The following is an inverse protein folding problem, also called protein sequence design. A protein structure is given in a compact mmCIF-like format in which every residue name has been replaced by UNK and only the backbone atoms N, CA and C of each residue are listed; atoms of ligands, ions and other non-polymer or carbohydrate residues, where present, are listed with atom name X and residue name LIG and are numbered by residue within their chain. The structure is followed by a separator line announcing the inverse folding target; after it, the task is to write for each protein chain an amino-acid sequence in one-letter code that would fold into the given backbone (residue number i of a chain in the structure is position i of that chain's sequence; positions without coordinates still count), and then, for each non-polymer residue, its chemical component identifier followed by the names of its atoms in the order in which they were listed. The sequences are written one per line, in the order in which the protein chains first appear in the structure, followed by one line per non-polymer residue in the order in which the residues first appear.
data_IF_150668833055
#
_entry.id   IF_150668833055
#
_cell.length_a   1.000
_cell.length_b   1.000
_cell.length_c   1.000
_cell.angle_alpha   90.00
_cell.angle_beta   90.00
_cell.angle_gamma   90.00
#
_symmetry.space_group_name_H-M   'P 1'
#
loop_
_entity.id
_entity.type
_entity.pdbx_description
1 polymer ?
#
# COMPACT_ATOMS: atom_id res chain seq x y z
N UNK A 1 35.35 -36.30 -24.59
CA UNK A 1 33.96 -34.75 -24.68
C UNK A 1 32.99 -35.58 -23.61
N UNK A 2 32.73 -34.82 -22.43
CA UNK A 2 31.62 -35.50 -21.34
C UNK A 2 31.14 -34.20 -21.04
N UNK A 3 30.03 -33.96 -20.91
CA UNK A 3 28.97 -33.10 -20.02
C UNK A 3 29.30 -32.79 -18.59
N UNK A 4 28.85 -31.61 -18.27
CA UNK A 4 29.57 -31.38 -16.68
C UNK A 4 28.18 -31.38 -16.28
N UNK A 5 28.47 -32.39 -15.06
CA UNK A 5 27.52 -33.10 -13.82
C UNK A 5 27.41 -31.93 -13.40
N UNK A 6 26.28 -31.78 -12.99
CA UNK A 6 25.45 -30.41 -12.31
C UNK A 6 25.68 -31.68 -10.84
N UNK A 7 26.51 -30.43 -10.10
CA UNK A 7 26.70 -30.95 -8.49
C UNK A 7 25.35 -31.01 -7.33
N UNK A 8 24.41 -32.40 -7.66
CA UNK A 8 23.57 -32.29 -6.29
C UNK A 8 24.16 -32.14 -4.95
N UNK A 9 23.98 -30.57 -4.66
CA UNK A 9 24.14 -30.46 -2.70
C UNK A 9 22.85 -30.69 -2.37
N UNK A 10 22.81 -31.69 -1.46
CA UNK A 10 21.81 -31.63 -0.30
C UNK A 10 21.82 -30.59 0.44
N UNK A 11 20.64 -29.50 0.25
CA UNK A 11 20.14 -28.68 0.74
C UNK A 11 19.04 -29.02 1.86
N UNK A 12 19.54 -29.24 3.16
CA UNK A 12 18.90 -28.90 4.70
C UNK A 12 16.93 -29.86 3.99
N UNK A 13 17.38 -30.70 4.27
CA UNK A 13 15.71 -31.01 4.57
C UNK A 13 14.44 -30.90 6.00
N UNK A 14 15.37 -29.72 6.05
CA UNK A 14 14.69 -29.07 7.52
C UNK A 14 14.07 -27.80 7.26
N UNK A 15 15.20 -27.01 6.98
CA UNK A 15 14.10 -25.79 6.13
C UNK A 15 12.73 -25.67 5.45
N UNK A 16 12.37 -26.63 4.95
CA UNK A 16 11.65 -26.68 4.22
C UNK A 16 10.13 -27.37 4.74
N UNK A 17 10.39 -28.20 5.66
CA UNK A 17 9.35 -28.14 6.70
C UNK A 17 9.14 -27.12 7.51
N UNK A 18 9.97 -26.16 7.61
CA UNK A 18 9.03 -25.01 8.81
C UNK A 18 8.55 -23.98 7.79
N UNK A 19 8.64 -24.13 6.39
CA UNK A 19 7.86 -22.92 5.10
C UNK A 19 6.20 -24.32 5.25
N UNK A 20 6.47 -24.98 5.29
CA UNK A 20 4.77 -25.96 5.23
C UNK A 20 4.22 -25.57 6.08
N UNK A 21 5.17 -25.62 7.64
CA UNK A 21 4.59 -25.93 8.79
C UNK A 21 4.07 -24.17 8.81
N UNK A 22 4.61 -23.43 8.17
CA UNK A 22 3.72 -21.69 8.53
C UNK A 22 2.88 -21.76 7.22
N UNK A 23 2.86 -22.35 6.37
CA UNK A 23 1.63 -22.39 4.93
C UNK A 23 0.79 -23.48 5.94
N UNK A 24 0.89 -24.73 6.60
CA UNK A 24 -0.15 -24.68 7.81
C UNK A 24 -0.70 -24.56 8.86
N UNK A 25 0.15 -23.30 9.29
CA UNK A 25 -0.24 -22.67 10.66
C UNK A 25 -1.28 -21.62 9.97
N UNK A 26 -0.56 -20.98 9.09
CA UNK A 26 -1.36 -19.54 8.42
C UNK A 26 -3.08 -20.49 7.73
N UNK A 27 -3.13 -21.99 7.01
CA UNK A 27 -4.37 -22.55 6.54
C UNK A 27 -4.76 -22.98 7.87
N UNK A 28 -4.34 -23.44 8.95
CA UNK A 28 -5.11 -23.52 9.96
C UNK A 28 -5.80 -22.96 10.52
N UNK A 29 -4.94 -21.78 10.64
CA UNK A 29 -5.78 -20.48 11.19
C UNK A 29 -7.00 -19.78 10.50
N UNK A 30 -6.22 -20.29 8.70
CA UNK A 30 -6.81 -20.35 8.11
C UNK A 30 -8.24 -21.18 7.88
N UNK A 31 -8.28 -22.30 8.15
CA UNK A 31 -9.47 -23.77 8.35
C UNK A 31 -10.55 -23.60 9.75
N UNK A 32 -9.46 -23.05 10.79
CA UNK A 32 -10.12 -22.92 11.92
C UNK A 32 -11.37 -21.81 12.04
N UNK A 33 -11.13 -20.54 11.07
CA UNK A 33 -11.80 -18.99 10.76
C UNK A 33 -12.60 -19.41 9.40
N UNK A 34 -12.38 -20.70 8.58
CA UNK A 34 -13.42 -20.30 7.02
C UNK A 34 -14.32 -20.91 7.28
N UNK A 35 -14.11 -22.03 8.45
CA UNK A 35 -15.30 -22.60 9.19
C UNK A 35 -17.15 -22.28 9.35
N UNK A 36 -17.06 -20.96 8.88
CA UNK A 36 -18.29 -20.01 8.97
C UNK A 36 -17.99 -19.10 7.81
N UNK A 37 -19.19 -19.60 6.87
CA UNK A 37 -19.90 -19.00 6.04
C UNK A 37 -18.86 -18.61 4.48
N UNK A 38 -18.70 -19.37 3.32
CA UNK A 38 -18.00 -19.17 2.62
C UNK A 38 -19.18 -18.46 1.59
N UNK A 39 -19.34 -17.12 2.38
CA UNK A 39 -19.96 -16.46 0.77
C UNK A 39 -19.20 -15.01 0.64
N UNK A 40 -18.42 -15.46 -0.62
CA UNK A 40 -17.57 -14.58 -1.72
C UNK A 40 -19.26 -13.65 -1.84
N UNK A 41 -18.73 -12.23 -1.55
CA UNK A 41 -19.87 -11.61 -1.85
C UNK A 41 -19.08 -10.98 -3.07
N UNK A 42 -20.13 -11.45 -4.27
CA UNK A 42 -19.70 -11.16 -6.01
C UNK A 42 -20.18 -9.87 -6.44
N UNK A 43 -18.88 -8.91 -6.63
CA UNK A 43 -19.08 -7.53 -7.19
C UNK A 43 -19.48 -7.36 -9.07
N UNK A 44 -20.24 -8.51 -9.45
CA UNK A 44 -21.08 -9.21 -10.36
C UNK A 44 -21.73 -7.46 -10.82
N UNK A 45 -21.77 -6.59 -10.28
CA UNK A 45 -22.76 -5.73 -10.93
C UNK A 45 -21.67 -4.53 -11.09
N UNK A 46 -20.47 -4.47 -11.37
CA UNK A 46 -19.91 -3.45 -11.39
C UNK A 46 -19.02 -3.07 -12.30
N UNK A 47 -19.38 -3.08 -13.40
CA UNK A 47 -18.78 -3.04 -14.98
C UNK A 47 -18.90 -1.39 -15.50
N UNK A 48 -18.07 -0.54 -15.02
CA UNK A 48 -17.98 1.02 -15.47
C UNK A 48 -17.71 0.89 -16.96
N UNK A 49 -18.72 1.47 -17.45
CA UNK A 49 -18.56 2.06 -18.48
C UNK A 49 -17.86 3.04 -18.27
N UNK A 50 -16.84 3.42 -19.69
CA UNK A 50 -15.32 4.51 -19.47
C UNK A 50 -16.50 5.46 -20.36
N UNK A 51 -17.12 6.50 -19.95
CA UNK A 51 -17.38 8.31 -20.20
C UNK A 51 -15.98 8.53 -20.51
N UNK A 52 -16.09 8.82 -22.05
CA UNK A 52 -14.61 9.98 -22.59
C UNK A 52 -14.75 11.09 -21.97
N UNK A 53 -16.01 11.96 -21.65
CA UNK A 53 -16.52 13.32 -20.98
C UNK A 53 -15.64 13.73 -19.59
N UNK A 54 -14.76 14.44 -19.87
CA UNK A 54 -14.28 15.51 -18.58
C UNK A 54 -15.44 15.98 -17.92
N UNK A 55 -16.13 15.59 -17.61
CA UNK A 55 -17.44 16.40 -16.04
C UNK A 55 -16.58 17.16 -15.26
N UNK A 56 -16.32 18.51 -15.27
CA UNK A 56 -16.01 19.18 -14.24
C UNK A 56 -17.20 19.38 -13.42
N UNK A 57 -17.01 18.37 -12.50
CA UNK A 57 -17.92 18.29 -11.15
C UNK A 57 -18.35 20.00 -10.29
N UNK A 58 -18.87 20.72 -11.01
CA UNK A 58 -19.41 22.00 -10.45
C UNK A 58 -20.56 21.38 -9.29
N UNK A 59 -20.46 22.63 -8.59
CA UNK A 59 -21.34 22.43 -7.18
C UNK A 59 -22.44 22.27 -7.58
N UNK A 60 -23.64 21.02 -7.07
CA UNK A 60 -24.61 21.50 -7.52
C UNK A 60 -24.93 21.39 -6.14
N UNK A 61 -25.81 21.95 -5.31
CA UNK A 61 -26.92 22.12 -4.17
C UNK A 61 -28.33 21.16 -4.85
N UNK A 62 -27.99 20.02 -5.32
CA UNK A 62 -29.05 19.08 -5.69
C UNK A 62 -30.03 19.22 -4.68
N UNK A 63 -31.10 19.66 -4.49
CA UNK A 63 -31.93 18.99 -3.46
C UNK A 63 -32.07 17.42 -3.65
N UNK A 64 -32.09 16.71 -2.12
CA UNK A 64 -31.70 15.33 -2.26
C UNK A 64 -32.50 14.62 -2.90
N UNK A 65 -33.87 14.80 -2.57
CA UNK A 65 -34.71 14.10 -3.08
C UNK A 65 -35.08 12.64 -2.60
N UNK A 66 -34.12 13.10 -0.92
CA UNK A 66 -34.50 11.51 -0.05
C UNK A 66 -32.85 10.69 -0.53
N UNK A 67 -32.53 11.05 -1.74
CA UNK A 67 -30.74 10.44 -2.05
C UNK A 67 -29.60 10.40 -1.05
N UNK A 68 -28.49 9.59 -0.88
CA UNK A 68 -28.11 9.66 0.14
C UNK A 68 -26.85 11.28 -0.11
N UNK A 69 -26.57 11.38 1.06
CA UNK A 69 -25.55 12.80 0.65
C UNK A 69 -24.07 12.49 0.96
N UNK A 70 -23.19 12.96 -0.04
CA UNK A 70 -21.44 12.78 0.19
C UNK A 70 -21.00 14.10 0.50
N UNK A 71 -20.10 13.80 1.02
CA UNK A 71 -19.15 14.84 1.25
C UNK A 71 -17.44 14.46 0.96
N UNK A 72 -16.92 15.36 -0.60
CA UNK A 72 -15.87 14.61 -0.87
C UNK A 72 -14.67 15.64 -0.64
N UNK A 73 -13.75 15.23 -0.11
CA UNK A 73 -12.55 16.16 0.15
C UNK A 73 -11.44 15.72 -0.29
N UNK A 74 -10.41 17.11 -1.09
CA UNK A 74 -9.34 16.60 -1.27
C UNK A 74 -8.55 18.15 -1.51
N UNK A 75 -7.23 17.91 -1.94
CA UNK A 75 -6.80 19.13 -2.29
C UNK A 75 -7.02 19.11 -3.73
N UNK A 76 -7.32 20.62 -4.30
CA UNK A 76 -7.11 20.87 -5.44
C UNK A 76 -8.56 20.63 -6.05
N UNK A 77 -9.94 20.83 -5.50
CA UNK A 77 -11.10 19.96 -5.87
C UNK A 77 -11.43 20.52 -7.33
N UNK A 78 -11.17 21.92 -7.93
CA UNK A 78 -10.92 22.01 -9.31
C UNK A 78 -10.28 21.34 -10.44
N UNK A 79 -9.45 20.76 -10.32
CA UNK A 79 -8.40 20.07 -11.37
C UNK A 79 -9.22 18.18 -11.66
N UNK A 80 -10.17 18.27 -10.78
CA UNK A 80 -10.55 16.57 -11.55
C UNK A 80 -10.29 15.88 -10.42
N UNK A 81 -9.23 16.25 -8.94
CA UNK A 81 -8.97 15.66 -8.26
C UNK A 81 -10.17 14.76 -7.49
N UNK A 82 -9.59 13.19 -6.98
CA UNK A 82 -10.95 12.06 -6.75
C UNK A 82 -11.70 12.05 -8.02
N UNK A 83 -11.54 12.22 -9.05
CA UNK A 83 -12.62 11.96 -10.06
C UNK A 83 -13.33 10.92 -9.40
N UNK A 84 -12.81 9.76 -9.68
CA UNK A 84 -13.20 8.22 -9.49
C UNK A 84 -13.56 8.05 -8.72
N UNK A 85 -13.61 8.81 -7.13
CA UNK A 85 -14.59 8.57 -6.05
C UNK A 85 -15.78 9.38 -6.83
N UNK A 86 -16.02 10.70 -6.92
CA UNK A 86 -17.20 10.96 -7.26
C UNK A 86 -18.34 10.28 -8.46
N UNK A 87 -17.21 9.15 -9.76
CA UNK A 87 -17.92 8.62 -10.09
C UNK A 87 -18.81 7.48 -10.00
N UNK A 88 -17.93 6.83 -8.76
CA UNK A 88 -18.39 5.44 -7.93
C UNK A 88 -19.27 5.95 -6.83
N UNK A 89 -19.28 7.35 -6.35
CA UNK A 89 -20.59 7.99 -5.31
C UNK A 89 -21.62 7.91 -6.36
N UNK A 90 -21.86 8.59 -7.73
CA UNK A 90 -22.72 9.03 -8.69
C UNK A 90 -23.74 7.73 -9.11
N UNK A 91 -22.44 6.59 -9.11
CA UNK A 91 -23.25 5.35 -9.50
C UNK A 91 -23.55 4.39 -8.50
N UNK A 92 -23.17 4.98 -7.32
CA UNK A 92 -24.11 4.29 -5.96
C UNK A 92 -25.74 5.47 -5.68
N UNK A 93 -26.02 6.41 -6.63
CA UNK A 93 -26.71 6.96 -5.85
C UNK A 93 -26.42 8.39 -5.19
N UNK A 94 -25.17 8.34 -4.86
CA UNK A 94 -24.88 10.01 -3.86
C UNK A 94 -25.56 11.30 -4.11
N UNK A 95 -25.60 12.11 -3.94
CA UNK A 95 -25.29 13.23 -4.30
C UNK A 95 -24.14 13.83 -3.48
N UNK A 96 -23.03 14.14 -4.24
CA UNK A 96 -22.09 15.04 -3.99
C UNK A 96 -21.96 16.62 -3.73
N UNK A 97 -22.15 16.77 -2.79
CA UNK A 97 -22.53 18.10 -1.95
C UNK A 97 -21.53 18.57 -1.12
N UNK A 98 -21.72 20.30 -0.75
CA UNK A 98 -20.62 20.74 -0.34
C UNK A 98 -20.52 20.84 1.22
N UNK A 99 -19.82 21.15 2.27
CA UNK A 99 -19.56 20.99 3.80
C UNK A 99 -20.72 22.21 4.23
N UNK A 100 -20.66 22.91 3.85
CA UNK A 100 -21.62 24.24 4.16
C UNK A 100 -22.20 24.80 3.31
N UNK A 101 -23.45 25.39 3.74
CA UNK A 101 -24.43 26.39 3.09
C UNK A 101 -23.23 27.78 3.06
N UNK A 102 -24.14 28.97 2.52
CA UNK A 102 -23.51 30.22 2.14
C UNK A 102 -23.46 30.94 3.34
N UNK A 103 -24.07 30.45 4.80
CA UNK A 103 -23.98 31.25 5.68
C UNK A 103 -22.87 30.44 6.47
N UNK A 104 -21.77 29.74 5.81
CA UNK A 104 -20.90 28.67 7.40
C UNK A 104 -22.09 27.82 7.83
N UNK A 105 -22.97 27.28 7.93
CA UNK A 105 -24.02 26.15 8.60
C UNK A 105 -23.37 25.04 7.73
N UNK A 106 -23.25 23.51 8.64
CA UNK A 106 -23.04 22.53 7.83
C UNK A 106 -24.37 21.53 7.98
N UNK A 107 -23.71 22.19 6.00
CA UNK A 107 -25.23 20.79 5.53
C UNK A 107 -25.23 19.31 6.52
N UNK A 108 -26.49 18.58 6.03
CA UNK A 108 -26.85 17.36 6.38
C UNK A 108 -25.98 16.42 5.18
N UNK A 109 -25.17 15.60 5.89
CA UNK A 109 -24.89 14.39 5.24
C UNK A 109 -24.66 13.10 5.56
N UNK A 110 -23.95 11.71 4.86
CA UNK A 110 -24.35 10.20 4.92
C UNK A 110 -23.29 9.72 5.07
N UNK A 111 -22.35 10.25 4.14
CA UNK A 111 -21.03 9.72 3.98
C UNK A 111 -19.90 11.03 4.17
N UNK A 112 -19.00 10.74 4.77
CA UNK A 112 -17.59 11.89 4.33
C UNK A 112 -16.55 11.00 3.84
N UNK A 113 -15.95 11.62 2.55
CA UNK A 113 -15.19 10.92 2.10
C UNK A 113 -13.76 11.77 1.81
N UNK A 114 -13.06 11.61 2.92
CA UNK A 114 -11.71 12.62 2.51
C UNK A 114 -10.35 11.81 2.47
N UNK A 115 -9.80 12.41 1.47
CA UNK A 115 -8.27 12.37 1.10
C UNK A 115 -7.11 12.29 2.19
N UNK A 116 -7.61 13.64 3.04
CA UNK A 116 -6.68 14.13 4.03
C UNK A 116 -7.08 13.47 5.72
N UNK A 117 -6.68 13.23 6.60
CA UNK A 117 -6.96 12.68 7.55
C UNK A 117 -8.05 13.61 8.65
N UNK A 118 -9.25 13.27 8.70
CA UNK A 118 -10.31 14.35 8.80
C UNK A 118 -10.63 14.64 10.45
N UNK A 119 -10.19 13.81 11.13
CA UNK A 119 -9.69 14.18 12.94
C UNK A 119 -9.21 14.94 13.22
N UNK A 120 -8.42 15.39 12.61
CA UNK A 120 -7.67 16.99 13.18
C UNK A 120 -8.70 18.29 12.79
N UNK A 121 -8.62 18.32 11.85
CA UNK A 121 -9.66 19.92 10.93
C UNK A 121 -10.98 19.75 11.31
N UNK A 122 -11.64 18.29 11.11
CA UNK A 122 -12.71 18.53 11.02
C UNK A 122 -13.39 17.83 12.69
N UNK A 123 -12.55 17.91 13.80
CA UNK A 123 -12.80 17.14 15.04
C UNK A 123 -14.06 17.95 15.98
N UNK A 124 -14.65 19.14 15.41
CA UNK A 124 -15.84 19.41 16.23
C UNK A 124 -17.08 18.50 15.81
N UNK A 125 -16.97 18.02 14.06
CA UNK A 125 -18.02 17.48 13.72
C UNK A 125 -17.92 15.93 13.60
N UNK A 126 -16.57 15.47 13.82
CA UNK A 126 -16.21 14.00 13.88
C UNK A 126 -16.54 13.62 15.36
N UNK A 127 -16.89 14.51 16.24
CA UNK A 127 -16.82 14.15 17.72
C UNK A 127 -18.64 13.91 17.82
N UNK A 128 -19.57 14.34 16.54
CA UNK A 128 -20.57 14.41 16.45
C UNK A 128 -21.65 13.89 15.62
N UNK A 129 -20.84 12.05 15.17
CA UNK A 129 -21.09 11.96 14.25
C UNK A 129 -22.94 10.97 14.88
N UNK A 130 -23.54 10.72 14.04
CA UNK A 130 -24.90 10.38 13.94
C UNK A 130 -24.78 8.84 13.57
N UNK A 131 -25.34 7.63 14.18
CA UNK A 131 -25.28 6.47 13.95
C UNK A 131 -25.15 6.18 12.04
N UNK A 132 -26.01 7.10 11.31
CA UNK A 132 -25.88 6.84 9.91
C UNK A 132 -25.11 7.10 9.04
N UNK A 133 -23.88 8.19 9.72
CA UNK A 133 -22.93 9.00 9.29
C UNK A 133 -21.68 7.92 9.29
N UNK A 134 -21.16 7.99 7.59
CA UNK A 134 -19.94 6.93 7.54
C UNK A 134 -18.84 8.18 7.07
N UNK A 135 -17.96 7.62 7.52
CA UNK A 135 -16.15 8.55 7.25
C UNK A 135 -15.08 7.17 6.89
N UNK A 136 -14.48 7.51 5.36
CA UNK A 136 -13.30 6.64 4.99
C UNK A 136 -12.02 6.36 6.03
N UNK A 137 -11.92 6.90 6.91
CA UNK A 137 -10.80 6.98 8.00
C UNK A 137 -11.12 6.31 9.61
N UNK A 138 -10.34 5.49 10.09
CA UNK A 138 -10.83 5.31 11.55
C UNK A 138 -9.46 6.29 12.20
N UNK A 139 -10.45 6.76 13.45
CA UNK A 139 -9.52 7.32 13.99
C UNK A 139 -8.26 6.67 14.81
N UNK A 140 -6.98 7.30 14.86
CA UNK A 140 -5.77 6.50 15.10
C UNK A 140 -4.93 5.95 13.91
N UNK A 141 -5.74 5.71 12.90
CA UNK A 141 -5.33 5.19 11.72
C UNK A 141 -4.04 5.45 11.79
N UNK A 142 -3.25 6.85 11.24
CA UNK A 142 -1.91 7.16 11.61
C UNK A 142 -0.87 6.56 12.18
N UNK A 143 -1.26 5.55 13.58
CA UNK A 143 0.00 5.07 14.21
C UNK A 143 0.16 3.85 12.70
N UNK A 144 -0.57 2.99 12.08
CA UNK A 144 -0.16 2.30 11.29
C UNK A 144 0.17 2.86 9.77
N UNK A 145 -0.45 3.87 9.39
CA UNK A 145 -0.07 4.75 7.96
C UNK A 145 1.13 5.67 8.11
N UNK A 146 1.31 6.17 9.18
CA UNK A 146 2.85 7.03 9.33
C UNK A 146 4.05 6.27 9.40
N UNK A 147 5.10 6.59 8.70
CA UNK A 147 6.00 5.99 7.90
C UNK A 147 6.99 5.53 9.22
N UNK A 148 7.21 6.26 10.11
CA UNK A 148 7.67 6.37 11.14
C UNK A 148 7.14 5.83 12.79
N UNK A 149 5.90 5.73 12.56
CA UNK A 149 5.32 5.14 13.59
C UNK A 149 5.28 3.49 13.29
N UNK A 150 5.27 3.13 12.00
CA UNK A 150 5.07 1.89 11.32
C UNK A 150 6.55 1.34 11.95
N UNK A 151 7.74 1.95 11.05
CA UNK A 151 8.86 1.58 11.35
C UNK A 151 9.60 1.26 12.94
N UNK A 152 9.17 1.64 13.53
CA UNK A 152 9.18 1.74 15.26
C UNK A 152 8.24 0.84 15.36
N UNK A 153 7.30 0.35 15.19
CA UNK A 153 6.26 -1.05 15.52
C UNK A 153 7.59 -2.14 15.34
N UNK A 154 7.35 -2.85 16.50
CA UNK A 154 8.04 -4.24 17.12
C UNK A 154 7.76 -5.40 16.05
N UNK A 155 7.20 -4.97 14.64
CA UNK A 155 6.59 -6.18 14.30
C UNK A 155 7.63 -6.78 13.48
N UNK A 156 7.21 -8.17 13.62
CA UNK A 156 8.07 -8.99 12.76
C UNK A 156 8.13 -8.84 11.71
N UNK A 157 7.63 -8.19 10.77
CA UNK A 157 7.73 -8.37 9.52
C UNK A 157 8.03 -6.90 9.05
N UNK A 158 8.39 -5.90 10.15
CA UNK A 158 8.92 -4.88 9.46
C UNK A 158 10.36 -4.74 9.69
N UNK A 159 10.77 -4.48 8.76
CA UNK A 159 12.75 -4.19 9.00
C UNK A 159 13.15 -3.48 10.10
N UNK A 160 13.92 -3.24 11.08
CA UNK A 160 14.26 -1.89 12.16
C UNK A 160 14.37 -0.94 11.54
N UNK A 161 14.38 -0.09 12.32
CA UNK A 161 14.17 1.58 11.61
C UNK A 161 14.99 2.08 13.29
N UNK A 162 15.53 3.34 13.36
CA UNK A 162 16.37 3.71 14.13
C UNK A 162 16.26 5.41 14.10
N UNK A 163 15.44 6.27 14.71
CA UNK A 163 15.18 7.89 14.79
C UNK A 163 16.31 8.52 14.91
N UNK A 164 16.84 9.44 14.06
CA UNK A 164 18.31 9.90 14.08
C UNK A 164 18.01 11.69 14.84
N UNK A 165 18.53 12.18 15.74
CA UNK A 165 19.83 11.56 16.60
C UNK A 165 19.47 10.63 17.60
N UNK A 166 18.26 10.03 18.23
CA UNK A 166 18.15 9.69 19.33
C UNK A 166 18.47 8.21 19.34
N UNK A 167 18.42 7.54 18.33
CA UNK A 167 18.69 6.03 18.72
C UNK A 167 19.69 5.69 17.86
N UNK A 168 20.90 6.93 18.40
CA UNK A 168 21.83 6.57 17.36
C UNK A 168 22.67 6.02 17.88
N UNK A 169 23.27 5.58 19.33
CA UNK A 169 23.48 4.26 19.72
C UNK A 169 23.29 3.07 19.59
N UNK A 170 21.79 3.00 19.35
CA UNK A 170 21.00 1.38 19.13
C UNK A 170 21.47 1.07 17.81
N UNK A 171 21.26 2.12 17.04
CA UNK A 171 21.87 1.51 15.58
C UNK A 171 23.29 1.37 15.21
N UNK A 172 24.10 1.72 15.74
CA UNK A 172 25.68 1.17 16.17
C UNK A 172 25.98 0.61 16.76
N UNK A 173 25.08 -0.28 17.63
CA UNK A 173 24.82 -1.45 18.52
C UNK A 173 24.87 -2.50 17.35
N UNK A 174 23.40 -2.07 16.99
CA UNK A 174 22.82 -2.71 16.03
C UNK A 174 24.04 -3.31 14.59
N UNK A 175 24.61 -2.25 14.08
CA UNK A 175 25.42 -2.37 12.90
C UNK A 175 26.61 -3.42 13.41
N UNK A 176 26.88 -3.63 14.46
CA UNK A 176 28.13 -4.18 14.99
C UNK A 176 27.97 -5.60 14.76
N UNK A 177 26.37 -5.24 15.41
CA UNK A 177 26.05 -7.14 15.47
C UNK A 177 26.06 -7.64 14.25
N UNK A 178 25.67 -6.88 12.82
CA UNK A 178 25.38 -7.63 11.49
C UNK A 178 25.79 -6.56 10.78
N UNK A 179 27.49 -6.79 10.48
CA UNK A 179 28.31 -5.90 9.49
C UNK A 179 27.78 -5.70 8.24
N UNK A 180 27.20 -7.19 8.09
CA UNK A 180 26.52 -7.37 6.34
C UNK A 180 25.09 -6.18 6.03
N UNK A 181 24.65 -5.84 7.03
CA UNK A 181 23.09 -4.59 6.96
C UNK A 181 23.70 -3.48 6.38
N UNK A 182 22.68 -3.61 5.02
CA UNK A 182 22.76 -2.32 4.34
C UNK A 182 21.75 -1.16 4.81
N UNK A 183 21.63 -0.21 4.72
CA UNK A 183 20.80 1.27 5.61
C UNK A 183 20.83 1.97 4.39
N UNK A 184 19.23 2.52 4.49
CA UNK A 184 18.78 3.83 3.92
C UNK A 184 18.44 4.49 4.76
N UNK A 185 19.21 5.83 5.06
CA UNK A 185 17.93 7.00 5.40
C UNK A 185 17.32 7.83 5.00
N UNK A 186 16.48 8.07 5.67
CA UNK A 186 15.15 8.62 5.16
C UNK A 186 14.76 10.20 5.84
N UNK A 187 14.51 11.29 5.30
CA UNK A 187 14.13 12.38 5.94
C UNK A 187 12.27 12.46 5.72
N UNK A 188 12.06 13.14 6.81
CA UNK A 188 9.98 13.23 6.27
C UNK A 188 9.80 13.58 5.54
N UNK A 189 11.25 14.72 4.07
CA UNK A 189 10.24 14.69 3.32
C UNK A 189 10.67 14.08 2.09
N UNK A 190 10.88 12.64 2.38
CA UNK A 190 11.22 12.02 0.55
C UNK A 190 12.00 12.28 -0.32
N UNK A 191 12.60 12.94 0.39
CA UNK A 191 13.84 13.46 -0.76
C UNK A 191 15.32 12.58 -0.67
N UNK A 192 15.83 11.96 -1.60
CA UNK A 192 16.82 11.54 -1.64
C UNK A 192 17.13 10.57 -0.67
N UNK A 193 16.57 9.33 -1.08
CA UNK A 193 16.16 7.77 -0.63
C UNK A 193 17.76 7.49 -1.49
N UNK A 194 18.82 7.00 -0.06
CA UNK A 194 20.10 6.54 -1.07
C UNK A 194 20.92 5.29 0.12
N UNK A 195 20.85 4.28 -0.01
CA UNK A 195 21.41 2.76 0.47
C UNK A 195 22.99 3.58 0.70
N UNK A 196 23.39 3.53 2.04
CA UNK A 196 24.50 3.86 2.23
C UNK A 196 25.08 2.66 3.67
N UNK A 197 26.36 2.43 4.03
CA UNK A 197 26.75 1.79 4.75
C UNK A 197 26.69 2.64 6.33
N UNK A 198 26.83 2.04 7.75
CA UNK A 198 26.25 2.97 8.79
C UNK A 198 27.45 3.74 8.83
N UNK A 199 28.69 3.85 8.55
CA UNK A 199 29.70 5.01 8.72
C UNK A 199 29.52 6.14 8.14
N UNK A 200 28.65 6.19 6.67
CA UNK A 200 28.38 7.28 5.65
C UNK A 200 26.79 7.85 6.15
N UNK A 201 26.25 7.85 7.16
CA UNK A 201 25.15 8.24 7.05
C UNK A 201 25.61 9.23 8.13
N UNK A 202 24.21 10.54 8.13
CA UNK A 202 24.39 12.25 8.88
C UNK A 202 23.42 11.48 10.10
N UNK A 203 24.24 10.33 11.29
CA UNK A 203 23.78 10.61 12.54
C UNK A 203 23.95 11.63 13.19
N UNK A 204 23.46 13.24 12.74
CA UNK A 204 23.04 14.07 13.28
C UNK A 204 22.13 15.21 12.92
N UNK A 205 21.62 14.60 11.82
CA UNK A 205 20.58 14.83 10.93
C UNK A 205 19.05 14.47 11.87
N UNK A 206 18.37 15.94 12.56
CA UNK A 206 17.16 15.84 13.06
C UNK A 206 16.10 15.70 12.01
N UNK A 207 15.23 14.55 12.49
CA UNK A 207 13.62 14.62 11.85
C UNK A 207 14.23 13.58 10.98
N UNK A 208 15.66 12.60 11.24
CA UNK A 208 15.90 11.18 9.88
C UNK A 208 15.37 10.41 10.66
N UNK A 209 15.41 9.01 9.75
CA UNK A 209 15.17 8.19 10.65
C UNK A 209 16.10 6.99 9.83
N UNK A 210 16.97 6.04 10.14
CA UNK A 210 17.58 4.97 9.35
C UNK A 210 17.00 3.93 8.76
N UNK A 211 16.44 3.26 8.55
CA UNK A 211 16.35 2.02 8.49
C UNK A 211 17.07 1.05 7.33
N UNK A 212 16.57 -0.61 7.90
CA UNK A 212 17.58 -1.51 7.70
C UNK A 212 16.73 -1.52 6.36
N UNK A 213 18.10 -1.87 5.15
CA UNK A 213 17.36 -2.58 3.62
C UNK A 213 17.71 -3.96 3.45
N UNK A 214 16.20 -4.16 2.89
CA UNK A 214 16.58 -5.74 2.41
C UNK A 214 17.30 -5.64 1.20
N UNK A 215 18.24 -6.04 1.39
CA UNK A 215 19.34 -6.32 -0.06
C UNK A 215 19.41 -7.73 -0.82
N UNK A 216 18.55 -8.14 -0.26
CA UNK A 216 18.57 -10.00 -1.31
C UNK A 216 16.90 -9.73 -1.48
N UNK A 217 16.16 -8.95 -2.14
CA UNK A 217 14.99 -8.99 -2.84
C UNK A 217 14.62 -9.89 -3.76
N UNK A 218 12.95 -10.65 -3.97
CA UNK A 218 12.62 -11.06 -5.18
C UNK A 218 13.25 -10.81 -6.28
N UNK A 219 13.55 -10.64 -7.45
CA UNK A 219 13.50 -10.12 -8.63
C UNK A 219 12.39 -10.90 -9.74
N UNK A 220 12.07 -10.36 -10.79
CA UNK A 220 11.84 -10.80 -12.16
C UNK A 220 12.56 -10.15 -13.09
N UNK A 221 12.93 -10.88 -13.73
CA UNK A 221 13.98 -10.79 -14.66
C UNK A 221 14.81 -9.87 -14.65
N UNK A 222 15.18 -9.80 -13.38
CA UNK A 222 16.19 -9.40 -12.37
C UNK A 222 15.83 -8.15 -12.29
N UNK A 223 14.65 -7.51 -12.54
CA UNK A 223 14.22 -6.43 -11.58
C UNK A 223 13.92 -6.47 -10.14
N UNK A 224 13.75 -5.30 -9.46
CA UNK A 224 13.55 -5.10 -8.30
C UNK A 224 11.90 -4.70 -8.36
N UNK A 225 10.77 -5.34 -7.67
CA UNK A 225 9.95 -4.51 -7.27
C UNK A 225 9.14 -4.31 -6.20
N UNK A 226 8.04 -3.66 -5.76
CA UNK A 226 7.10 -3.56 -5.00
C UNK A 226 5.51 -3.76 -5.24
N UNK A 227 5.03 -4.11 -3.97
CA UNK A 227 3.65 -4.70 -4.85
C UNK A 227 2.39 -3.90 -3.20
N UNK A 228 1.63 -3.01 -4.39
CA UNK A 228 0.36 -2.53 -3.67
C UNK A 228 -0.66 -3.43 -3.93
N UNK A 229 -1.10 -3.75 -2.38
CA UNK A 229 -2.45 -4.71 -1.93
C UNK A 229 -3.45 -3.43 -1.73
N UNK A 230 -4.61 -3.60 -1.60
CA UNK A 230 -5.81 -2.78 -0.91
C UNK A 230 -5.92 -3.43 -0.04
N UNK A 231 -5.93 -2.80 1.26
CA UNK A 231 -7.50 -3.64 2.38
C UNK A 231 -8.48 -2.39 2.66
N UNK A 232 -9.40 -2.77 2.95
CA UNK A 232 -10.80 -2.92 3.67
C UNK A 232 -10.75 -2.77 5.27
N UNK A 233 -11.09 -1.95 5.85
CA UNK A 233 -11.49 -2.05 7.55
C UNK A 233 -12.70 -1.88 7.38
N UNK A 234 -13.37 -2.15 8.16
CA UNK A 234 -15.25 -2.10 8.04
C UNK A 234 -15.08 -1.57 9.63
N UNK A 235 -14.64 -2.76 10.54
CA UNK A 235 -15.12 -2.74 11.66
C UNK A 235 -13.58 -2.56 12.68
N UNK A 236 -13.71 -2.47 13.54
CA UNK A 236 -12.20 -2.24 14.74
C UNK A 236 -12.74 -3.44 15.78
N UNK A 237 -14.23 -3.43 15.94
CA UNK A 237 -14.87 -3.61 16.97
C UNK A 237 -16.11 -4.32 16.72
N UNK A 238 -16.37 -5.43 16.49
CA UNK A 238 -15.55 -6.82 16.22
C UNK A 238 -14.45 -6.56 14.95
N UNK A 239 -13.23 -6.83 15.10
CA UNK A 239 -12.22 -6.34 13.53
C UNK A 239 -12.64 -7.46 12.81
N UNK A 240 -12.69 -6.18 11.40
CA UNK A 240 -13.01 -6.92 10.53
C UNK A 240 -12.50 -6.15 9.07
N UNK A 241 -11.40 -7.33 8.06
CA UNK A 241 -10.91 -7.02 7.76
C UNK A 241 -10.76 -7.63 6.26
N UNK A 242 -11.00 -7.03 5.26
CA UNK A 242 -11.22 -7.19 3.99
C UNK A 242 -9.67 -6.77 2.57
N UNK A 243 -9.19 -7.97 2.04
CA UNK A 243 -7.96 -7.52 1.28
C UNK A 243 -8.89 -7.79 0.24
N UNK A 244 -8.61 -6.84 -1.11
CA UNK A 244 -9.70 -6.74 -2.24
C UNK A 244 -8.86 -8.18 -3.04
N UNK A 245 -9.83 -8.84 -3.56
CA UNK A 245 -9.96 -10.08 -4.06
C UNK A 245 -9.51 -9.85 -6.08
N UNK A 246 -9.59 -8.71 -6.17
CA UNK A 246 -9.32 -7.72 -7.59
C UNK A 246 -7.77 -8.29 -7.99
N UNK A 247 -7.57 -6.83 -8.67
CA UNK A 247 -6.18 -7.19 -8.88
C UNK A 247 -4.83 -6.60 -7.64
N UNK A 248 -3.94 -6.56 -7.31
CA UNK A 248 -2.42 -6.21 -6.78
C UNK A 248 -1.87 -5.37 -7.95
N UNK A 249 -1.26 -3.85 -7.40
CA UNK A 249 -0.34 -3.30 -8.22
C UNK A 249 1.03 -3.57 -8.32
N UNK A 250 1.75 -4.14 -9.02
CA UNK A 250 3.60 -4.13 -9.29
C UNK A 250 3.75 -3.21 -9.93
N UNK A 251 5.01 -2.89 -9.38
CA UNK A 251 5.43 -1.37 -10.09
C UNK A 251 7.23 -2.21 -9.99
N UNK A 252 7.46 -2.35 -11.12
CA UNK A 252 9.04 -2.66 -11.20
C UNK A 252 10.25 -1.48 -11.17
N UNK A 253 11.37 -1.07 -10.72
CA UNK A 253 12.37 -1.00 -10.97
C UNK A 253 12.24 -1.06 -12.58
N UNK A 254 13.03 0.24 -13.39
CA UNK A 254 13.34 0.34 -14.62
C UNK A 254 14.26 0.01 -14.94
N UNK A 255 16.12 -0.84 -14.25
CA UNK A 255 16.55 -0.89 -14.21
C UNK A 255 17.18 -2.15 -13.18
N UNK A 256 17.81 -3.31 -13.85
CA UNK A 256 17.74 -4.83 -13.44
C UNK A 256 18.65 -4.36 -12.02
N UNK A 257 18.83 -5.42 -11.19
CA UNK A 257 19.28 -4.59 -9.16
C UNK A 257 20.41 -5.22 -9.87
N UNK A 258 21.18 -6.31 -10.45
CA UNK A 258 22.55 -6.76 -10.47
C UNK A 258 22.93 -6.60 -12.15
N UNK A 259 24.44 -5.94 -11.90
CA UNK A 259 25.12 -6.01 -10.72
C UNK A 259 25.01 -5.13 -9.74
N UNK A 260 24.75 -4.74 -8.70
CA UNK A 260 24.25 -3.74 -7.63
C UNK A 260 24.74 -2.43 -7.67
N UNK A 261 24.15 -1.19 -8.07
CA UNK A 261 24.75 -0.15 -7.68
C UNK A 261 24.24 0.87 -7.30
N UNK A 262 24.69 0.89 -5.61
CA UNK A 262 23.66 1.86 -4.92
C UNK A 262 23.70 3.94 -5.92
N UNK A 263 24.15 3.81 -6.66
CA UNK A 263 24.23 5.25 -7.21
C UNK A 263 22.87 5.02 -7.71
N UNK A 264 22.63 4.75 -8.66
CA UNK A 264 21.32 4.76 -9.47
C UNK A 264 20.28 3.76 -8.74
N UNK A 265 19.85 4.80 -8.29
CA UNK A 265 18.31 4.64 -7.41
C UNK A 265 17.47 3.81 -7.99
N UNK A 266 17.19 4.12 -9.58
CA UNK A 266 16.31 3.19 -10.32
C UNK A 266 16.14 1.99 -9.94
N UNK A 267 17.52 1.70 -9.54
CA UNK A 267 17.60 -0.12 -9.16
C UNK A 267 17.09 -0.66 -7.94
N UNK A 268 16.59 -0.01 -7.61
CA UNK A 268 16.38 0.00 -5.87
C UNK A 268 15.02 0.84 -5.21
N UNK A 269 14.61 1.91 -5.75
CA UNK A 269 13.54 2.63 -5.80
C UNK A 269 12.83 2.66 -6.58
N UNK A 270 11.49 2.42 -6.08
CA UNK A 270 10.05 2.64 -7.34
C UNK A 270 9.91 3.84 -7.54
N UNK A 271 9.79 4.50 -8.41
CA UNK A 271 9.40 5.97 -8.61
C UNK A 271 8.04 5.95 -9.60
N UNK A 272 7.78 7.04 -9.50
CA UNK A 272 6.47 7.25 -10.94
C UNK A 272 6.75 6.80 -12.29
N UNK A 273 7.66 6.69 -12.45
CA UNK A 273 8.57 6.24 -13.79
C UNK A 273 8.81 4.78 -13.69
N UNK A 274 8.17 3.94 -12.69
CA UNK A 274 8.23 2.29 -12.75
C UNK A 274 8.03 1.47 -14.10
N UNK A 275 8.71 0.67 -14.28
CA UNK A 275 7.98 0.12 -15.42
C UNK A 275 7.13 -0.91 -14.90
N UNK A 276 6.04 -1.15 -15.63
CA UNK A 276 4.69 -1.56 -15.17
C UNK A 276 4.77 -3.36 -16.10
N UNK A 277 3.92 -3.98 -15.73
CA UNK A 277 4.28 -5.64 -15.39
C UNK A 277 4.22 -6.01 -17.43
N UNK A 278 3.25 -5.27 -17.82
CA UNK A 278 3.31 -5.63 -19.71
C UNK A 278 4.67 -5.22 -20.38
N UNK A 279 5.60 -4.67 -19.53
CA UNK A 279 6.89 -4.40 -19.82
C UNK A 279 7.80 -5.70 -19.44
N UNK A 280 7.26 -6.43 -18.16
CA UNK A 280 8.26 -7.34 -17.89
C UNK A 280 8.03 -8.59 -18.75
N UNK A 281 9.36 -8.68 -19.64
CA UNK A 281 9.48 -10.08 -20.60
C UNK A 281 8.78 -11.50 -19.47
N UNK A 282 8.92 -12.19 -18.50
CA UNK A 282 8.16 -13.37 -18.49
C UNK A 282 6.99 -13.19 -17.91
N UNK A 283 6.19 -11.88 -17.55
CA UNK A 283 4.84 -11.65 -17.40
C UNK A 283 4.10 -11.42 -18.48
N UNK A 284 4.99 -10.68 -19.59
CA UNK A 284 3.67 -10.24 -20.51
C UNK A 284 3.21 -11.35 -20.75
N UNK A 285 3.13 -12.42 -21.47
CA UNK A 285 2.20 -13.61 -22.16
C UNK A 285 1.45 -13.71 -20.92
N UNK A 286 1.18 -13.80 -19.64
CA UNK A 286 0.34 -13.72 -18.93
C UNK A 286 -0.71 -12.85 -18.50
N UNK A 287 -0.22 -11.92 -18.91
CA UNK A 287 -0.70 -10.14 -18.58
C UNK A 287 -1.31 -9.96 -20.40
N UNK A 288 -0.77 -9.66 -21.46
CA UNK A 288 -0.85 -9.06 -22.60
C UNK A 288 -1.85 -10.26 -22.75
N UNK A 289 -1.21 -11.61 -23.41
CA UNK A 289 -2.06 -12.72 -24.26
C UNK A 289 -3.22 -13.50 -23.66
N UNK A 290 -2.67 -13.78 -22.53
CA UNK A 290 -3.94 -14.47 -21.45
C UNK A 290 -5.13 -13.67 -20.97
N UNK A 291 -4.70 -12.11 -20.87
CA UNK A 291 -5.62 -11.23 -20.26
C UNK A 291 -5.48 -11.34 -18.72
N UNK A 292 -4.50 -11.74 -17.60
CA UNK A 292 -4.51 -11.68 -16.72
C UNK A 292 -4.19 -10.39 -16.26
N UNK A 293 -4.93 -10.67 -14.40
CA UNK A 293 -4.43 -8.91 -14.05
C UNK A 293 -2.62 -9.22 -13.55
N UNK A 294 -2.59 -8.54 -13.16
CA UNK A 294 -1.01 -8.16 -12.79
C UNK A 294 -0.65 -9.51 -11.29
N UNK A 295 -1.48 -9.96 -10.71
CA UNK A 295 -1.48 -10.61 -9.71
C UNK A 295 -1.46 -12.31 -10.09
N UNK A 296 -2.48 -12.44 -11.12
CA UNK A 296 -2.63 -14.01 -11.66
C UNK A 296 -1.91 -13.80 -12.48
N UNK A 297 -1.00 -13.19 -13.70
CA UNK A 297 0.27 -13.09 -14.46
C UNK A 297 1.54 -13.32 -13.75
N UNK A 298 1.01 -12.98 -11.58
CA UNK A 298 2.98 -13.26 -10.82
C UNK A 298 3.01 -14.39 -10.81
N UNK A 299 1.44 -14.77 -10.07
CA UNK A 299 0.92 -16.47 -9.58
C UNK A 299 1.30 -17.55 -10.74
N UNK A 300 0.66 -17.37 -12.07
CA UNK A 300 0.85 -18.01 -13.65
C UNK A 300 2.68 -17.93 -13.50
N UNK A 301 3.90 -16.88 -13.03
CA UNK A 301 4.92 -17.13 -13.48
C UNK A 301 6.07 -17.59 -11.94
N UNK A 302 4.84 -17.20 -11.06
CA UNK A 302 5.91 -18.24 -10.09
C UNK A 302 5.70 -20.03 -9.65
N UNK A 303 4.68 -20.73 -10.86
CA UNK A 303 4.61 -22.50 -10.83
C UNK A 303 5.78 -22.92 -11.74
#
# INVERSE_FOLDING_TARGET
MVAPRMLRRRACCVTLLLLLLFAALSFAMLKLYCNITGESISATAFALPVSPERRVYGTVLAESNGAPIAWVRGKNQHTGYLYHVHEVLNHLGYVVANYTDEEGATLPWDLLWSHAYPFKDLRPIMKKLRPHQKVNHFPGSGFISNKVTLAESNLKFVPKAFRIPKDRKKLLEYAKSSPKTMFVQKSNNHRGIKIKPVEDLDLSAEGSFVQEFVHNPLLVDGHKFDIGVYVLLTSVQPLRVYMHAGDVLFRFCPVTYYPFDASIQDKYVVGDDYMPTWKVPSLRPFYTEQGNGMKDSFDAWLR
#
